data_IF_500970471777
#
_entry.id   IF_500970471777
#
_cell.length_a   1.000
_cell.length_b   1.000
_cell.length_c   1.000
_cell.angle_alpha   90.00
_cell.angle_beta   90.00
_cell.angle_gamma   90.00
#
_symmetry.space_group_name_H-M   'P 1'
#
loop_
_entity.id
_entity.type
_entity.pdbx_description
1 polymer ?
#
# COMPACT_ATOMS: atom_id res chain seq x y z
N UNK A 1 4.26 -12.01 7.41
CA UNK A 1 2.91 -12.79 7.32
C UNK A 1 2.30 -12.36 6.56
N UNK A 2 1.91 -13.28 5.67
CA UNK A 2 0.95 -13.04 4.43
C UNK A 2 -0.09 -12.00 5.15
N UNK A 3 -0.60 -11.28 3.84
CA UNK A 3 -1.94 -10.52 3.56
C UNK A 3 -3.07 -11.14 3.56
N UNK A 4 -2.30 -12.29 2.83
CA UNK A 4 -3.46 -13.22 1.88
C UNK A 4 -3.44 -13.56 0.58
N UNK A 5 -4.23 -14.66 -0.24
CA UNK A 5 -3.84 -14.82 -1.12
C UNK A 5 -5.31 -14.89 -2.15
N UNK A 6 -5.00 -14.64 -3.73
CA UNK A 6 -6.12 -14.61 -4.68
C UNK A 6 -5.99 -15.07 -5.66
N UNK A 7 -6.75 -15.85 -5.96
CA UNK A 7 -6.68 -16.63 -7.72
C UNK A 7 -6.43 -15.92 -8.66
N UNK A 8 -5.74 -15.85 -9.96
CA UNK A 8 -5.78 -15.26 -11.00
C UNK A 8 -5.57 -16.16 -12.05
N UNK A 9 -5.78 -15.70 -12.90
CA UNK A 9 -5.17 -16.04 -14.98
C UNK A 9 -3.50 -15.88 -14.99
N UNK A 10 -2.71 -16.54 -15.28
CA UNK A 10 -1.18 -15.72 -15.67
C UNK A 10 -1.50 -16.35 -17.23
N UNK A 11 -1.15 -15.47 -18.00
CA UNK A 11 -0.91 -15.74 -19.18
C UNK A 11 0.83 -16.16 -19.75
N UNK A 12 0.93 -16.77 -20.69
CA UNK A 12 2.24 -16.88 -21.15
C UNK A 12 2.05 -17.23 -22.37
N UNK A 13 2.34 -16.75 -23.25
CA UNK A 13 2.18 -16.66 -24.69
C UNK A 13 0.65 -16.88 -24.72
N UNK A 14 0.44 -18.49 -25.59
CA UNK A 14 -1.25 -18.87 -25.67
C UNK A 14 -1.06 -19.93 -24.16
N UNK A 15 -0.91 -20.17 -23.60
CA UNK A 15 -0.70 -21.03 -22.74
C UNK A 15 -1.81 -20.24 -21.35
N UNK A 16 -2.90 -20.53 -20.97
CA UNK A 16 -3.68 -20.01 -19.61
C UNK A 16 -3.19 -20.63 -18.31
N UNK A 17 -2.54 -20.28 -17.49
CA UNK A 17 -2.56 -21.04 -16.13
C UNK A 17 -3.26 -20.77 -15.16
N UNK A 18 -4.21 -21.44 -14.52
CA UNK A 18 -4.78 -20.99 -13.08
C UNK A 18 -3.51 -21.22 -12.21
N UNK A 19 -3.64 -20.19 -11.18
CA UNK A 19 -2.10 -19.71 -10.13
C UNK A 19 -3.35 -19.02 -8.72
N UNK A 20 -2.33 -19.20 -7.96
CA UNK A 20 -2.82 -18.56 -6.47
C UNK A 20 -1.93 -17.43 -6.47
N UNK A 21 -1.97 -16.49 -5.84
CA UNK A 21 -1.07 -15.35 -6.02
C UNK A 21 -0.89 -14.48 -4.19
N UNK A 22 -0.28 -14.99 -3.44
CA UNK A 22 0.34 -14.77 -2.21
C UNK A 22 0.74 -13.46 -2.02
N UNK A 23 -0.22 -12.41 -1.19
CA UNK A 23 0.92 -11.02 -1.15
C UNK A 23 1.43 -10.69 0.43
N UNK A 24 2.29 -10.03 0.48
CA UNK A 24 3.08 -9.60 1.75
C UNK A 24 3.39 -7.96 1.16
N UNK A 25 3.09 -7.23 2.77
CA UNK A 25 3.44 -6.16 2.91
C UNK A 25 5.19 -6.20 2.83
N UNK A 26 5.80 -4.84 2.33
CA UNK A 26 6.95 -4.38 2.28
C UNK A 26 7.19 -3.13 2.18
N UNK A 27 7.66 -2.90 3.79
CA UNK A 27 8.13 -1.15 4.24
C UNK A 27 9.63 -1.00 3.25
N UNK A 28 9.00 -0.17 2.32
CA UNK A 28 10.05 0.18 1.29
C UNK A 28 10.74 1.49 1.95
N UNK A 29 12.11 1.29 2.21
CA UNK A 29 13.02 2.51 2.61
C UNK A 29 13.75 3.12 1.71
N UNK A 30 14.20 3.07 0.79
CA UNK A 30 14.93 3.00 -0.57
C UNK A 30 14.62 2.39 -1.85
N UNK A 31 14.78 3.39 -2.98
CA UNK A 31 14.17 2.91 -4.21
C UNK A 31 15.55 3.39 -4.74
N UNK A 32 16.56 2.53 -5.27
CA UNK A 32 17.38 2.40 -6.82
C UNK A 32 16.76 3.58 -7.84
N UNK A 33 17.98 4.06 -8.60
CA UNK A 33 17.58 4.93 -9.99
C UNK A 33 17.86 4.11 -10.82
N UNK A 34 19.30 2.98 -10.89
CA UNK A 34 19.01 1.87 -11.98
C UNK A 34 18.56 0.98 -11.63
N UNK A 35 18.05 -0.14 -12.32
CA UNK A 35 17.46 -1.65 -11.87
C UNK A 35 17.67 -2.22 -13.16
N UNK A 36 17.39 -3.62 -13.44
CA UNK A 36 17.64 -4.17 -14.46
C UNK A 36 16.68 -4.13 -15.52
N UNK A 37 14.82 -3.99 -14.72
CA UNK A 37 13.96 -3.95 -15.64
C UNK A 37 13.65 -2.40 -15.48
N UNK A 38 14.20 -1.62 -15.39
CA UNK A 38 13.76 -0.32 -15.59
C UNK A 38 13.09 0.47 -16.57
N UNK A 39 13.65 -0.54 -18.07
CA UNK A 39 13.25 0.34 -19.18
C UNK A 39 12.24 -1.14 -19.79
N UNK A 40 11.94 -1.97 -18.75
CA UNK A 40 10.52 -3.10 -19.31
C UNK A 40 9.34 -2.75 -18.32
N UNK A 41 9.45 -1.46 -16.92
CA UNK A 41 8.03 -1.59 -16.52
C UNK A 41 8.06 0.11 -16.45
N UNK A 42 6.52 0.35 -16.03
CA UNK A 42 6.78 1.94 -15.79
C UNK A 42 6.42 1.30 -13.73
N UNK A 43 6.71 2.43 -13.11
CA UNK A 43 6.52 2.61 -11.92
C UNK A 43 5.65 3.91 -11.56
N UNK A 44 4.79 3.65 -10.46
CA UNK A 44 4.23 5.12 -9.79
C UNK A 44 3.59 4.58 -8.52
N UNK A 45 4.51 5.42 -7.71
CA UNK A 45 3.45 5.40 -5.89
C UNK A 45 2.13 6.28 -6.48
N UNK A 46 1.70 5.45 -5.70
CA UNK A 46 0.09 5.84 -5.38
C UNK A 46 -0.52 5.90 -3.97
N UNK A 47 -1.62 6.63 -3.84
CA UNK A 47 -2.25 6.61 -2.29
C UNK A 47 -2.84 4.91 -2.50
N UNK A 48 -4.10 4.09 -0.97
CA UNK A 48 -4.32 3.34 -1.22
C UNK A 48 -5.57 3.51 -2.03
N UNK A 49 -6.75 4.45 -2.35
CA UNK A 49 -7.65 4.74 -2.75
C UNK A 49 -7.07 4.99 -4.27
N UNK A 50 -5.93 5.40 -4.75
CA UNK A 50 -5.85 5.73 -6.15
C UNK A 50 -5.18 4.17 -7.27
N UNK A 51 -4.80 3.16 -5.83
CA UNK A 51 -4.21 2.05 -6.15
C UNK A 51 -5.17 1.28 -6.21
N UNK A 52 -6.67 1.14 -5.56
CA UNK A 52 -8.24 0.39 -5.97
C UNK A 52 -8.59 0.83 -6.87
N UNK A 53 -8.86 1.92 -7.22
CA UNK A 53 -9.48 2.83 -8.66
C UNK A 53 -8.79 2.57 -9.65
N UNK A 54 -7.63 1.29 -9.79
CA UNK A 54 -6.79 1.23 -11.29
C UNK A 54 -6.34 0.12 -11.36
N UNK A 55 -6.67 -0.87 -10.16
CA UNK A 55 -6.50 -2.68 -9.90
C UNK A 55 -7.69 -3.19 -10.55
N UNK A 56 -8.06 -4.05 -11.81
CA UNK A 56 -8.68 -4.53 -11.94
C UNK A 56 -9.16 -5.94 -11.77
N UNK A 57 -8.32 -6.94 -10.87
CA UNK A 57 -8.68 -7.54 -9.97
C UNK A 57 -9.03 -7.59 -8.93
N UNK A 58 -10.39 -7.76 -8.60
CA UNK A 58 -11.38 -7.68 -7.31
C UNK A 58 -10.58 -8.32 -5.65
N UNK A 59 -10.21 -10.03 -5.76
CA UNK A 59 -8.95 -10.40 -5.16
C UNK A 59 -8.19 -9.54 -4.68
N UNK A 60 -7.73 -8.16 -5.70
CA UNK A 60 -6.41 -7.81 -5.41
C UNK A 60 -7.16 -6.41 -4.79
N UNK A 61 -7.78 -5.79 -5.18
CA UNK A 61 -8.58 -5.19 -4.50
C UNK A 61 -8.56 -5.23 -2.76
N UNK A 62 -8.76 -6.39 -2.87
CA UNK A 62 -9.26 -6.27 -1.41
C UNK A 62 -8.72 -7.00 -0.22
N UNK A 63 -7.20 -7.32 -1.03
CA UNK A 63 -6.14 -7.54 -0.14
C UNK A 63 -5.17 -6.39 -0.09
N UNK A 64 -5.67 -5.60 -0.63
CA UNK A 64 -5.13 -3.96 -0.93
C UNK A 64 -6.11 -3.74 0.76
N UNK A 65 -7.20 -3.49 0.38
CA UNK A 65 -7.87 -3.17 1.50
C UNK A 65 -7.75 -3.25 2.76
N UNK A 66 -7.31 -4.70 2.69
CA UNK A 66 -7.04 -5.76 4.36
C UNK A 66 -5.41 -4.82 4.84
N UNK A 67 -4.47 -4.65 3.58
CA UNK A 67 -3.29 -3.82 3.57
C UNK A 67 -3.60 -2.56 4.67
N UNK A 68 -4.30 -1.22 4.13
CA UNK A 68 -4.78 -0.28 5.16
C UNK A 68 -5.29 -0.43 5.93
N UNK A 69 -6.33 -1.41 6.56
CA UNK A 69 -6.55 -1.69 8.31
C UNK A 69 -5.41 -2.17 9.15
N UNK A 70 -4.31 -3.43 8.08
CA UNK A 70 -3.19 -3.64 8.62
C UNK A 70 -2.32 -2.14 9.10
N UNK A 71 -1.68 -1.51 8.13
CA UNK A 71 -1.34 -0.53 8.38
C UNK A 71 -1.83 0.60 9.37
N UNK A 72 -3.30 0.88 9.31
CA UNK A 72 -3.65 1.98 10.17
C UNK A 72 -3.73 1.29 11.29
N UNK A 73 -3.09 -0.36 11.73
CA UNK A 73 -3.71 -0.67 13.40
C UNK A 73 -2.21 -0.77 13.69
N UNK A 74 -0.65 -0.17 12.53
CA UNK A 74 0.33 -0.84 13.36
C UNK A 74 1.20 0.96 13.15
N UNK A 75 0.08 1.93 12.52
CA UNK A 75 0.61 2.89 12.81
C UNK A 75 0.83 3.61 14.59
N UNK A 76 1.87 4.83 14.46
CA UNK A 76 1.48 5.23 16.17
C UNK A 76 0.61 6.03 16.08
N UNK A 77 0.21 5.54 16.96
CA UNK A 77 -1.07 6.77 17.86
C UNK A 77 -0.83 8.26 17.33
N UNK A 78 -1.34 8.92 16.52
CA UNK A 78 -1.53 10.24 16.09
C UNK A 78 -0.92 11.56 17.04
N UNK A 79 -0.33 12.03 17.44
CA UNK A 79 -0.10 13.15 18.58
C UNK A 79 -1.38 13.58 18.80
N UNK A 80 -2.12 13.73 19.75
CA UNK A 80 -3.54 14.04 20.02
C UNK A 80 -3.13 15.99 18.96
N UNK A 81 -3.84 16.54 18.20
CA UNK A 81 -3.70 17.56 17.65
C UNK A 81 -4.13 18.81 18.84
N UNK A 82 -3.22 19.89 19.70
CA UNK A 82 -3.68 20.89 19.89
C UNK A 82 -3.68 20.48 21.40
N UNK A 83 -2.96 20.84 22.10
CA UNK A 83 -2.61 21.37 23.75
C UNK A 83 -2.66 23.22 23.34
N UNK A 84 -3.65 23.83 23.57
CA UNK A 84 -3.89 25.57 23.18
C UNK A 84 -3.12 26.01 24.17
N UNK A 85 -2.05 26.61 23.76
CA UNK A 85 -1.39 27.32 25.08
C UNK A 85 -2.12 28.34 25.64
N UNK A 86 -2.63 28.55 26.40
CA UNK A 86 -3.20 29.03 27.73
C UNK A 86 -2.30 30.19 27.49
N UNK A 87 -2.41 31.62 27.22
CA UNK A 87 -1.80 32.63 27.37
C UNK A 87 -2.28 33.16 28.57
N UNK A 88 -1.20 33.32 29.64
CA UNK A 88 -0.62 34.01 31.17
C UNK A 88 -1.64 35.03 31.07
N UNK A 89 -2.63 35.69 30.93
CA UNK A 89 -2.90 36.92 31.91
C UNK A 89 -1.88 37.44 32.55
N UNK A 90 -0.78 38.83 31.76
CA UNK A 90 -0.45 39.75 32.18
C UNK A 90 -1.34 40.96 32.79
N UNK A 91 -1.70 40.53 34.69
CA UNK A 91 -1.93 41.85 35.00
C UNK A 91 -0.70 43.12 34.89
N UNK A 92 -1.42 44.26 34.57
CA UNK A 92 -1.61 45.53 35.36
C UNK A 92 -2.04 46.57 34.73
#
# INVERSE_FOLDING_TARGET
>A
VALGAYPTVRIRGDRREDVEVTLYLMRVTRQLDRWPERGQRRRRWMTLPEAAARLGDPGLVELLNRAAERLEALAPAKPAKGRRKLKAASGR
#
